data_IF_638695625571
#
_entry.id   IF_638695625571
#
_cell.length_a   1.000
_cell.length_b   1.000
_cell.length_c   1.000
_cell.angle_alpha   90.00
_cell.angle_beta   90.00
_cell.angle_gamma   90.00
#
_symmetry.space_group_name_H-M   'P 1'
#
loop_
_entity.id
_entity.type
_entity.pdbx_description
1 polymer ?
#
# COMPACT_ATOMS: atom_id res chain seq x y z
N UNK A 1 -9.29 -13.29 30.21
CA UNK A 1 -9.24 -13.89 28.73
C UNK A 1 -9.68 -15.36 27.75
N UNK A 2 -10.99 -15.56 27.58
CA UNK A 2 -11.18 -16.14 27.05
C UNK A 2 -11.28 -16.71 25.52
N UNK A 3 -11.06 -17.94 25.10
CA UNK A 3 -10.76 -18.11 23.72
C UNK A 3 -11.07 -17.59 22.72
N UNK A 4 -12.50 -16.91 22.83
CA UNK A 4 -13.14 -16.15 21.87
C UNK A 4 -12.38 -14.51 21.78
N UNK A 5 -11.64 -14.06 22.29
CA UNK A 5 -11.07 -12.77 23.07
C UNK A 5 -9.82 -12.72 22.05
N UNK A 6 -9.33 -13.59 21.70
CA UNK A 6 -7.97 -13.56 20.63
C UNK A 6 -8.53 -13.99 19.06
N UNK A 7 -8.44 -13.27 18.08
CA UNK A 7 -8.32 -13.51 16.51
C UNK A 7 -8.15 -14.80 16.35
N UNK A 8 -8.39 -15.78 15.55
CA UNK A 8 -7.64 -17.00 15.77
C UNK A 8 -6.94 -16.75 13.89
N UNK A 9 -5.74 -17.37 13.70
CA UNK A 9 -4.79 -16.82 12.48
C UNK A 9 -5.84 -16.43 11.17
N UNK A 10 -6.57 -17.11 11.20
CA UNK A 10 -7.61 -16.94 9.86
C UNK A 10 -8.04 -15.75 9.73
N UNK A 11 -8.70 -15.62 11.24
CA UNK A 11 -9.51 -14.16 11.24
C UNK A 11 -8.51 -13.06 10.66
N UNK A 12 -7.33 -13.02 11.59
CA UNK A 12 -6.17 -12.60 11.37
C UNK A 12 -5.98 -11.86 10.03
N UNK A 13 -5.55 -13.19 9.54
CA UNK A 13 -4.38 -13.54 8.10
C UNK A 13 -6.45 -12.22 7.20
N UNK A 14 -7.38 -13.01 7.03
CA UNK A 14 -8.89 -12.03 6.86
C UNK A 14 -8.96 -10.63 7.26
N UNK A 15 -8.39 -10.37 8.23
CA UNK A 15 -8.45 -8.48 8.55
C UNK A 15 -7.14 -8.39 7.53
N UNK A 16 -6.16 -8.54 7.53
CA UNK A 16 -4.90 -8.39 6.80
C UNK A 16 -5.33 -7.82 5.60
N UNK A 17 -5.92 -8.83 4.63
CA UNK A 17 -6.08 -9.07 3.25
C UNK A 17 -6.91 -7.69 3.27
N UNK A 18 -8.09 -7.74 4.10
CA UNK A 18 -9.50 -6.46 3.86
C UNK A 18 -8.56 -5.61 3.92
N UNK A 19 -7.60 -5.36 4.71
CA UNK A 19 -7.28 -4.05 5.21
C UNK A 19 -6.44 -3.56 3.66
N UNK A 20 -5.82 -4.54 3.77
CA UNK A 20 -5.15 -3.91 2.10
C UNK A 20 -5.79 -3.64 0.64
N UNK A 21 -6.84 -4.96 0.79
CA UNK A 21 -7.65 -4.47 -0.37
C UNK A 21 -8.51 -2.96 -0.26
N UNK A 22 -8.62 -2.35 0.94
CA UNK A 22 -9.26 -1.43 1.46
C UNK A 22 -8.28 -0.31 0.67
N UNK A 23 -6.76 -0.10 1.49
CA UNK A 23 -5.96 0.47 1.04
C UNK A 23 -5.31 0.99 -0.64
N UNK A 24 -5.13 -0.66 -1.02
CA UNK A 24 -5.07 -0.50 -2.40
C UNK A 24 -5.94 0.26 -3.02
N UNK A 25 -7.44 -0.17 -2.83
CA UNK A 25 -8.27 0.37 -3.42
C UNK A 25 -8.45 2.03 -3.59
N UNK A 26 -8.18 2.31 -2.65
CA UNK A 26 -7.91 4.22 -2.31
C UNK A 26 -6.96 4.75 -2.75
N UNK A 27 -5.16 3.76 -2.76
CA UNK A 27 -4.66 3.97 -3.71
C UNK A 27 -4.70 4.15 -5.08
N UNK A 28 -5.35 3.28 -5.59
CA UNK A 28 -5.81 3.41 -7.21
C UNK A 28 -6.93 4.88 -7.48
N UNK A 29 -8.01 4.70 -6.65
CA UNK A 29 -8.28 6.21 -6.98
C UNK A 29 -7.87 7.44 -6.72
N UNK A 30 -6.85 7.91 -5.59
CA UNK A 30 -5.94 8.81 -5.47
C UNK A 30 -4.94 9.15 -6.79
N UNK A 31 -4.79 7.58 -7.30
CA UNK A 31 -3.49 7.77 -8.47
C UNK A 31 -4.26 7.94 -9.79
N UNK A 32 -5.67 7.62 -10.00
CA UNK A 32 -6.79 7.98 -11.18
C UNK A 32 -6.95 9.36 -11.04
N UNK A 33 -6.92 10.37 -10.09
CA UNK A 33 -7.14 11.70 -9.96
C UNK A 33 -6.15 12.50 -10.28
N UNK A 34 -5.10 12.05 -9.54
CA UNK A 34 -3.43 12.89 -10.37
C UNK A 34 -3.69 13.40 -11.68
N UNK A 35 -3.93 14.95 -11.78
CA UNK A 35 -3.71 15.66 -12.89
C UNK A 35 -2.15 15.57 -12.90
N UNK A 36 -0.90 15.08 -12.56
CA UNK A 36 0.19 15.31 -12.92
C UNK A 36 1.12 14.03 -13.16
N UNK A 37 2.20 13.76 -13.21
CA UNK A 37 3.38 12.60 -13.39
C UNK A 37 3.03 11.69 -12.51
N UNK A 38 2.87 10.17 -12.74
CA UNK A 38 3.34 9.59 -11.86
C UNK A 38 4.73 8.66 -11.76
N UNK A 39 5.26 8.42 -11.12
CA UNK A 39 6.91 8.06 -10.90
C UNK A 39 6.76 6.62 -9.79
N UNK A 40 7.34 6.12 -10.24
CA UNK A 40 7.85 4.63 -9.28
C UNK A 40 9.16 4.33 -9.57
N UNK A 41 9.39 4.19 -8.18
CA UNK A 41 10.38 3.20 -7.56
C UNK A 41 10.34 1.91 -7.40
N UNK A 42 11.31 0.66 -7.98
CA UNK A 42 11.29 -0.15 -7.56
C UNK A 42 12.44 -0.77 -7.13
N UNK A 43 12.59 -1.64 -5.54
CA UNK A 43 13.51 -1.95 -4.72
C UNK A 43 13.79 -3.42 -5.20
N UNK A 44 14.34 -4.11 -5.96
CA UNK A 44 14.65 -5.53 -6.05
C UNK A 44 15.84 -5.79 -5.49
N UNK A 45 15.73 -7.04 -4.40
CA UNK A 45 17.06 -7.96 -4.14
C UNK A 45 16.58 -9.11 -4.17
N UNK A 46 17.54 -9.82 -3.64
CA UNK A 46 17.27 -11.74 -3.18
C UNK A 46 17.96 -12.17 -2.02
N UNK A 47 17.04 -13.00 -1.83
CA UNK A 47 17.59 -13.46 -0.30
C UNK A 47 18.78 -14.21 -0.12
N UNK A 48 19.65 -14.89 0.79
CA UNK A 48 20.74 -15.93 0.38
C UNK A 48 20.43 -17.09 -0.02
N UNK A 49 19.11 -17.41 -0.46
CA UNK A 49 18.64 -18.70 -0.57
C UNK A 49 17.61 -18.68 -2.02
N UNK A 50 18.54 -17.31 -3.04
CA UNK A 50 18.61 -16.75 -4.25
C UNK A 50 16.90 -16.36 -4.61
N UNK A 51 15.99 -16.09 -3.48
CA UNK A 51 14.62 -15.89 -3.86
C UNK A 51 14.82 -14.34 -4.61
N UNK A 52 14.11 -13.91 -5.27
CA UNK A 52 13.95 -12.78 -5.51
C UNK A 52 13.00 -11.84 -5.30
N UNK A 53 12.67 -10.90 -4.80
CA UNK A 53 11.82 -10.09 -4.31
C UNK A 53 11.88 -8.77 -5.04
N UNK A 54 10.54 -8.40 -4.97
CA UNK A 54 10.09 -6.62 -5.27
C UNK A 54 9.31 -6.29 -5.06
N UNK A 55 9.69 -4.77 -4.25
CA UNK A 55 9.18 -3.60 -3.59
C UNK A 55 8.63 -2.48 -5.09
N UNK A 56 7.51 -2.24 -4.83
CA UNK A 56 6.93 -1.15 -5.54
C UNK A 56 6.46 0.19 -4.87
N UNK A 57 7.17 1.24 -5.09
CA UNK A 57 6.60 2.65 -4.55
C UNK A 57 6.26 3.36 -5.82
N UNK A 58 4.88 3.79 -5.72
CA UNK A 58 4.19 4.95 -6.42
C UNK A 58 4.38 6.45 -5.44
N UNK A 59 5.15 7.29 -6.42
CA UNK A 59 5.91 8.58 -6.16
C UNK A 59 4.18 9.65 -6.81
N UNK A 60 3.52 10.49 -6.47
CA UNK A 60 2.67 11.14 -7.06
C UNK A 60 2.10 12.62 -6.16
N UNK A 61 1.95 13.45 -7.28
CA UNK A 61 1.41 14.71 -6.45
C UNK A 61 0.30 14.57 -6.01
N UNK A 62 -0.01 15.06 -5.27
CA UNK A 62 -1.73 15.38 -5.18
C UNK A 62 -2.24 16.78 -4.07
N UNK A 63 -3.81 17.26 -4.36
CA UNK A 63 -3.48 18.21 -3.52
C UNK A 63 -4.26 18.20 -1.93
N UNK A 64 -3.89 18.34 -1.06
CA UNK A 64 -4.37 18.28 0.11
C UNK A 64 -5.89 18.91 0.75
N UNK A 65 -6.63 19.31 1.45
CA UNK A 65 -7.54 19.68 2.05
C UNK A 65 -7.67 20.82 1.73
N UNK A 66 -6.44 21.58 2.07
CA UNK A 66 -6.18 23.37 2.13
C UNK A 66 -6.19 23.87 0.35
N UNK A 67 -6.02 22.45 -0.03
CA UNK A 67 -6.32 22.76 -1.86
C UNK A 67 -4.39 23.29 -2.51
N UNK A 68 -3.61 22.54 -1.66
CA UNK A 68 -1.83 22.15 -1.54
C UNK A 68 -1.12 21.30 -1.91
N UNK A 69 -0.47 21.57 -3.10
CA UNK A 69 -0.13 20.38 -3.86
C UNK A 69 1.39 19.92 -2.90
N UNK A 70 1.05 18.45 -2.76
CA UNK A 70 1.92 17.87 -1.81
C UNK A 70 2.87 16.92 -2.90
N UNK A 71 3.71 16.13 -2.64
CA UNK A 71 4.05 15.06 -3.06
C UNK A 71 3.53 13.31 -1.95
N UNK A 72 2.95 13.02 -2.59
CA UNK A 72 2.92 11.32 -1.88
C UNK A 72 3.19 10.03 -2.42
N UNK A 73 3.93 9.80 -1.74
CA UNK A 73 4.52 8.55 -2.25
C UNK A 73 3.98 6.93 -1.64
N UNK A 74 3.31 5.79 -1.70
CA UNK A 74 3.12 4.95 -1.52
C UNK A 74 3.46 3.24 -1.70
N UNK A 75 3.53 2.57 -0.97
CA UNK A 75 3.71 1.28 -1.40
C UNK A 75 2.57 0.39 -2.34
N UNK A 76 3.00 -0.39 -3.39
CA UNK A 76 1.84 -1.12 -3.97
C UNK A 76 1.40 -2.51 -3.37
#
# INVERSE_FOLDING_TARGET
>A
LKDGDVPHRTKMLQVIIDAYRKSYNELLKDVQSTLGRVSFTTDIWSDPNLRSYIAITVHYCARDEHNRLRLRCRLL
#
